data_IF_603458072036
#
_entry.id   IF_603458072036
#
_cell.length_a   1.000
_cell.length_b   1.000
_cell.length_c   1.000
_cell.angle_alpha   90.00
_cell.angle_beta   90.00
_cell.angle_gamma   90.00
#
_symmetry.space_group_name_H-M   'P 1'
#
loop_
_entity.id
_entity.type
_entity.pdbx_description
1 polymer ?
#
# COMPACT_ATOMS: atom_id res chain seq x y z
N UNK A 1 -1.98 26.70 5.67
CA UNK A 1 -0.49 25.81 6.54
C UNK A 1 0.45 26.10 5.24
N UNK A 2 1.28 27.11 5.02
CA UNK A 2 2.26 26.92 4.43
C UNK A 2 3.76 26.67 4.36
N UNK A 3 3.48 25.33 4.07
CA UNK A 3 4.86 24.54 3.79
C UNK A 3 5.30 24.57 2.64
N UNK A 4 6.82 25.65 3.46
CA UNK A 4 7.50 25.68 2.55
C UNK A 4 8.02 24.84 1.72
N UNK A 5 7.56 24.02 0.40
CA UNK A 5 7.97 22.81 -0.25
C UNK A 5 8.81 23.09 -1.37
N UNK A 6 10.20 22.83 -1.45
CA UNK A 6 11.15 23.09 -2.01
C UNK A 6 11.03 21.94 -3.43
N UNK A 7 10.16 23.15 -4.26
CA UNK A 7 9.59 22.54 -5.75
C UNK A 7 10.37 21.51 -6.95
N UNK A 8 11.31 21.73 -6.42
CA UNK A 8 12.70 21.43 -7.32
C UNK A 8 13.06 19.44 -6.43
N UNK A 9 12.31 19.48 -5.32
CA UNK A 9 12.40 17.79 -5.23
C UNK A 9 11.11 17.35 -5.06
N UNK A 10 9.94 17.53 -5.45
CA UNK A 10 8.64 17.21 -5.33
C UNK A 10 9.04 16.04 -6.64
N UNK A 11 8.35 14.65 -6.73
CA UNK A 11 7.97 13.98 -7.78
C UNK A 11 7.60 14.74 -9.01
N UNK A 12 8.37 13.89 -9.99
CA UNK A 12 8.08 14.54 -11.55
C UNK A 12 7.01 14.49 -12.06
N UNK A 13 5.96 13.48 -11.25
CA UNK A 13 4.37 12.72 -11.88
C UNK A 13 3.60 13.86 -11.34
N UNK A 14 4.17 15.27 -10.14
CA UNK A 14 2.66 15.77 -9.46
C UNK A 14 2.37 16.90 -10.55
N UNK A 15 3.44 17.85 -11.09
CA UNK A 15 2.56 18.42 -12.23
C UNK A 15 1.47 17.94 -12.57
N UNK A 16 2.27 16.74 -13.56
CA UNK A 16 1.13 15.87 -14.66
C UNK A 16 -0.82 15.53 -13.66
N UNK A 17 -0.19 15.29 -12.55
CA UNK A 17 -1.51 14.94 -11.64
C UNK A 17 -2.33 15.96 -11.50
N UNK A 18 -1.79 17.65 -10.85
CA UNK A 18 -2.55 18.37 -10.90
C UNK A 18 -3.08 19.11 -12.47
N UNK A 19 -2.52 18.90 -13.09
CA UNK A 19 -3.37 19.17 -14.28
C UNK A 19 -4.53 18.46 -14.69
N UNK A 20 -4.62 16.91 -14.69
CA UNK A 20 -5.14 16.05 -14.77
C UNK A 20 -6.39 15.70 -13.58
N UNK A 21 -5.77 16.40 -12.09
CA UNK A 21 -6.45 16.24 -11.32
C UNK A 21 -6.40 17.95 -10.20
N UNK A 22 -7.39 18.51 -10.51
CA UNK A 22 -6.54 19.90 -9.74
C UNK A 22 -7.19 19.63 -8.30
N UNK A 23 -6.13 19.82 -7.55
CA UNK A 23 -5.35 19.69 -5.82
C UNK A 23 -4.87 19.26 -4.94
N UNK A 24 -4.62 17.70 -6.91
CA UNK A 24 -3.54 16.35 -6.23
C UNK A 24 -2.24 16.80 -5.47
N UNK A 25 -1.67 18.02 -6.01
CA UNK A 25 -0.22 18.50 -5.51
C UNK A 25 -0.90 18.99 -4.27
N UNK A 26 -1.52 20.12 -3.88
CA UNK A 26 -1.70 20.60 -2.23
C UNK A 26 -1.99 19.03 -1.33
N UNK A 27 -2.81 17.87 -2.14
CA UNK A 27 -2.91 16.80 -0.97
C UNK A 27 -1.88 16.11 -0.78
N UNK A 28 -1.19 15.66 -1.99
CA UNK A 28 0.15 14.90 -1.80
C UNK A 28 1.05 15.53 -1.17
N UNK A 29 1.24 16.98 -0.76
CA UNK A 29 2.46 17.96 -0.37
C UNK A 29 1.94 17.93 1.49
N UNK A 30 0.69 17.83 1.64
CA UNK A 30 -0.08 17.60 2.62
C UNK A 30 0.54 15.85 3.90
N UNK A 31 0.22 14.79 2.46
CA UNK A 31 0.14 13.76 3.54
C UNK A 31 1.24 13.15 3.34
N UNK A 32 2.48 13.95 2.68
CA UNK A 32 4.07 13.98 2.46
C UNK A 32 4.73 14.53 3.57
N UNK A 33 3.74 15.46 3.99
CA UNK A 33 4.04 16.23 5.53
C UNK A 33 3.65 15.39 6.86
N UNK A 34 2.55 15.14 6.85
CA UNK A 34 2.23 13.81 8.06
C UNK A 34 2.67 12.84 7.56
N UNK A 35 2.94 12.21 6.93
CA UNK A 35 4.36 11.21 6.55
C UNK A 35 5.48 11.39 7.26
N UNK A 36 6.24 11.92 6.91
CA UNK A 36 7.21 12.87 7.41
C UNK A 36 7.21 13.16 9.12
N UNK A 37 6.55 13.19 9.76
CA UNK A 37 5.70 13.35 11.29
C UNK A 37 5.76 12.12 11.88
N UNK A 38 5.02 11.36 11.00
CA UNK A 38 5.11 9.95 11.91
C UNK A 38 6.14 9.24 11.33
N UNK A 39 7.28 9.05 10.34
CA UNK A 39 7.99 8.18 10.08
C UNK A 39 9.43 9.08 10.75
N UNK A 40 9.50 10.02 10.80
CA UNK A 40 10.54 10.89 11.46
C UNK A 40 10.51 10.88 12.98
N UNK A 41 9.33 10.85 13.51
CA UNK A 41 8.97 10.71 15.01
C UNK A 41 10.06 9.70 15.31
N UNK A 42 10.97 10.04 16.97
CA UNK A 42 11.87 8.79 17.49
C UNK A 42 11.02 7.44 18.22
N UNK A 43 11.76 6.50 17.46
CA UNK A 43 10.76 5.42 17.49
C UNK A 43 11.28 4.73 19.08
N UNK A 44 10.23 4.48 19.99
CA UNK A 44 10.41 4.14 21.17
C UNK A 44 11.18 3.14 21.43
N UNK A 45 11.00 1.96 21.00
CA UNK A 45 11.04 0.63 20.67
C UNK A 45 11.20 -0.09 19.32
N UNK A 46 11.10 -1.79 19.21
CA UNK A 46 11.27 -2.23 17.87
C UNK A 46 10.26 -2.32 17.25
N UNK A 47 9.08 -2.39 18.17
CA UNK A 47 7.41 -2.45 17.43
C UNK A 47 7.56 -1.26 16.49
N UNK A 48 7.66 0.60 17.50
CA UNK A 48 7.65 1.50 16.87
C UNK A 48 8.51 1.93 15.46
N UNK A 49 9.73 1.24 15.43
CA UNK A 49 10.37 0.76 14.07
C UNK A 49 9.93 0.30 13.10
N UNK A 50 9.22 -0.90 13.31
CA UNK A 50 8.48 -1.84 12.43
C UNK A 50 7.51 -1.26 11.67
N UNK A 51 6.87 -0.64 12.40
CA UNK A 51 5.64 0.64 11.81
C UNK A 51 5.75 1.55 11.05
N UNK A 52 7.10 2.15 11.74
CA UNK A 52 7.66 2.98 10.34
C UNK A 52 8.31 2.65 9.11
N UNK A 53 8.77 1.79 8.91
CA UNK A 53 9.33 0.57 8.27
C UNK A 53 7.86 0.19 7.49
N UNK A 54 6.91 -0.20 8.30
CA UNK A 54 5.53 -0.95 6.96
C UNK A 54 5.34 0.78 6.50
N UNK A 55 4.80 1.64 7.32
CA UNK A 55 4.56 2.70 6.37
C UNK A 55 5.14 3.47 5.75
N UNK A 56 6.97 3.22 5.68
CA UNK A 56 7.53 3.86 4.80
C UNK A 56 7.21 2.34 3.45
N UNK A 57 6.96 1.50 3.41
CA UNK A 57 6.68 0.30 2.25
C UNK A 57 4.93 1.00 1.46
N UNK A 58 4.50 1.45 2.76
CA UNK A 58 3.09 1.76 2.07
C UNK A 58 3.22 3.01 1.53
N UNK A 59 3.85 4.14 1.55
CA UNK A 59 4.93 5.22 0.76
C UNK A 59 4.83 5.05 -0.43
N UNK A 60 6.20 4.06 -0.89
CA UNK A 60 6.58 3.71 -1.93
C UNK A 60 5.49 3.19 -2.65
N UNK A 61 4.90 2.10 -2.45
CA UNK A 61 3.38 1.74 -3.02
C UNK A 61 2.65 2.68 -4.03
N UNK A 62 2.23 3.58 -3.02
CA UNK A 62 1.49 5.29 -3.12
C UNK A 62 2.03 6.01 -3.95
N UNK A 63 3.41 6.34 -4.11
CA UNK A 63 4.27 7.13 -5.02
C UNK A 63 4.08 6.30 -6.13
N UNK A 64 4.44 4.73 -6.10
CA UNK A 64 3.95 3.98 -7.40
C UNK A 64 3.55 3.91 -8.16
N UNK A 65 2.26 4.20 -7.00
CA UNK A 65 0.70 3.99 -7.70
C UNK A 65 0.02 5.58 -8.09
N UNK A 66 0.68 6.29 -8.04
CA UNK A 66 0.99 7.74 -8.18
C UNK A 66 1.18 8.16 -9.52
N UNK A 67 2.72 7.66 -10.06
CA UNK A 67 3.65 7.38 -10.89
C UNK A 67 2.81 6.63 -12.19
N UNK A 68 2.11 5.69 -11.98
CA UNK A 68 0.90 4.86 -12.63
C UNK A 68 -0.17 5.59 -13.51
N UNK A 69 -0.85 6.45 -12.14
CA UNK A 69 -2.19 7.30 -12.85
C UNK A 69 -1.30 8.89 -13.26
N UNK A 70 -0.10 8.99 -13.26
CA UNK A 70 -0.16 10.23 -14.10
C UNK A 70 0.03 9.92 -15.71
N UNK A 71 0.62 8.55 -15.71
CA UNK A 71 0.81 8.15 -17.14
C UNK A 71 -0.60 7.65 -17.89
N UNK A 72 -1.60 7.75 -17.41
CA UNK A 72 -2.35 7.29 -17.71
C UNK A 72 -2.53 5.38 -17.29
N UNK A 73 -1.90 4.86 -16.57
CA UNK A 73 -2.18 3.43 -16.74
C UNK A 73 -3.09 2.76 -15.24
N UNK A 74 -4.28 3.41 -15.62
CA UNK A 74 -5.66 3.02 -14.48
C UNK A 74 -5.41 1.57 -13.90
N UNK A 75 -5.64 0.55 -14.97
CA UNK A 75 -5.67 -0.90 -14.26
C UNK A 75 -4.90 -1.22 -13.84
N UNK A 76 -3.14 -1.24 -14.06
CA UNK A 76 -1.98 -1.75 -13.28
C UNK A 76 -1.96 -0.79 -12.23
N UNK A 77 -2.58 0.58 -11.59
CA UNK A 77 -2.22 1.54 -10.62
C UNK A 77 -3.10 0.86 -9.40
N UNK A 78 -4.83 0.23 -9.99
CA UNK A 78 -5.60 0.07 -9.17
C UNK A 78 -4.88 -1.19 -8.39
N UNK A 79 -4.21 -2.40 -9.30
CA UNK A 79 -2.98 -3.66 -9.16
C UNK A 79 -2.28 -3.32 -7.45
N UNK A 80 -1.57 -2.09 -7.90
CA UNK A 80 -0.99 -1.41 -7.15
C UNK A 80 -1.62 -1.15 -5.63
N UNK A 81 -2.81 -0.59 -6.09
CA UNK A 81 -3.69 0.01 -4.85
C UNK A 81 -4.06 -1.17 -3.95
N UNK A 82 -4.11 -2.61 -4.32
CA UNK A 82 -4.48 -3.89 -3.99
C UNK A 82 -3.30 -4.26 -2.70
N UNK A 83 -2.43 -4.24 -2.97
CA UNK A 83 -1.03 -3.92 -2.04
C UNK A 83 -0.81 -3.53 -1.28
N UNK A 84 -0.92 -1.81 -1.53
CA UNK A 84 -1.01 -1.00 -0.86
C UNK A 84 -2.04 -1.39 0.42
N UNK A 85 -3.29 -1.64 0.16
CA UNK A 85 -4.20 -2.16 0.91
C UNK A 85 -3.91 -2.86 1.94
N UNK A 86 -3.20 -4.03 1.09
CA UNK A 86 -2.94 -5.61 2.45
C UNK A 86 -1.90 -4.56 3.41
N UNK A 87 -0.99 -4.03 2.75
CA UNK A 87 0.14 -3.18 3.46
C UNK A 87 -0.45 -3.06 4.74
N UNK A 88 -1.80 -2.00 4.22
CA UNK A 88 -2.27 -1.07 5.35
C UNK A 88 -3.15 -1.65 5.98
N UNK A 89 -3.69 -2.46 5.97
CA UNK A 89 -4.59 -3.56 7.06
C UNK A 89 -3.87 -4.19 7.49
N UNK A 90 -2.59 -4.66 7.52
CA UNK A 90 -1.42 -5.65 8.15
C UNK A 90 -1.08 -4.36 9.04
N UNK A 91 -0.33 -3.58 8.83
CA UNK A 91 0.66 -2.13 10.01
C UNK A 91 -0.94 -1.87 10.67
N UNK A 92 -2.15 -1.39 10.05
CA UNK A 92 -3.19 -1.39 11.25
C UNK A 92 -2.81 -2.19 12.11
N UNK A 93 -3.42 -3.66 11.85
CA UNK A 93 -3.80 -4.90 12.75
C UNK A 93 -2.76 -5.19 13.55
N UNK A 94 -1.23 -5.38 13.04
CA UNK A 94 -0.38 -5.03 14.13
C UNK A 94 -0.44 -3.81 14.91
N UNK A 95 -0.42 -3.01 14.54
CA UNK A 95 -0.83 -1.08 15.25
C UNK A 95 -1.53 -2.36 16.24
N UNK A 96 -2.78 -2.25 15.92
CA UNK A 96 -3.13 -3.10 17.24
C UNK A 96 -3.33 -4.47 18.33
N UNK A 97 -1.90 -4.90 17.85
CA UNK A 97 -2.19 -6.27 18.49
C UNK A 97 -0.27 -6.52 18.21
N UNK A 98 0.30 -5.29 19.01
CA UNK A 98 1.62 -5.33 19.41
C UNK A 98 2.49 -6.58 19.85
N UNK A 99 1.71 -7.84 20.45
CA UNK A 99 2.11 -9.12 20.61
C UNK A 99 2.11 -9.94 19.56
N UNK A 100 1.61 -9.45 18.01
CA UNK A 100 1.87 -10.50 17.32
C UNK A 100 3.36 -10.14 16.37
N UNK A 101 4.05 -9.00 16.48
CA UNK A 101 5.35 -8.53 16.64
C UNK A 101 6.20 -9.85 16.12
N UNK A 102 6.27 -10.49 16.98
CA UNK A 102 7.63 -11.67 16.92
C UNK A 102 6.82 -12.96 15.76
N UNK A 103 5.95 -13.12 16.00
CA UNK A 103 5.14 -13.84 14.55
C UNK A 103 5.39 -13.28 13.21
N UNK A 104 5.36 -11.41 13.26
CA UNK A 104 5.39 -11.02 12.14
C UNK A 104 6.46 -10.74 11.52
N UNK A 105 7.87 -10.77 12.35
CA UNK A 105 9.05 -10.71 12.01
C UNK A 105 9.72 -11.94 11.72
N UNK A 106 8.84 -12.99 12.04
CA UNK A 106 9.77 -14.55 12.62
C UNK A 106 8.69 -15.17 10.69
N UNK A 107 7.75 -14.56 10.18
CA UNK A 107 7.41 -15.12 9.24
C UNK A 107 7.73 -14.18 7.88
N UNK A 108 8.67 -12.97 8.34
CA UNK A 108 9.56 -11.99 7.50
C UNK A 108 10.85 -13.56 6.98
N UNK A 109 11.77 -13.35 8.15
CA UNK A 109 12.58 -14.70 8.24
C UNK A 109 12.08 -15.70 7.36
N UNK A 110 10.98 -16.32 7.38
CA UNK A 110 10.69 -17.41 6.68
C UNK A 110 10.16 -17.46 5.14
N UNK A 111 9.70 -16.29 5.29
CA UNK A 111 9.89 -15.80 3.47
C UNK A 111 10.88 -15.58 2.88
N UNK A 112 12.12 -15.09 3.16
CA UNK A 112 13.35 -14.89 2.93
C UNK A 112 13.92 -16.17 2.58
N UNK A 113 14.01 -17.21 3.83
CA UNK A 113 14.70 -18.19 3.73
C UNK A 113 13.77 -19.31 2.60
N UNK A 114 12.72 -19.38 2.64
CA UNK A 114 11.91 -19.67 1.13
C UNK A 114 12.66 -19.48 0.13
N UNK A 115 12.63 -18.03 -0.10
CA UNK A 115 13.06 -17.25 -1.53
C UNK A 115 13.96 -17.97 -1.87
N UNK A 116 15.42 -18.01 -0.72
CA UNK A 116 16.92 -17.97 -1.07
C UNK A 116 17.01 -19.60 -1.54
N UNK A 117 16.25 -20.56 -1.00
CA UNK A 117 15.45 -21.89 -0.95
C UNK A 117 15.12 -22.17 -2.36
N UNK A 118 14.11 -21.49 -2.84
CA UNK A 118 13.41 -21.26 -4.41
C UNK A 118 14.25 -20.76 -5.54
N UNK A 119 15.47 -19.65 -5.24
CA UNK A 119 16.65 -19.09 -6.10
C UNK A 119 17.11 -20.42 -6.84
N UNK A 120 17.44 -19.94 -8.24
CA UNK A 120 18.26 -20.95 -8.44
C UNK A 120 19.49 -19.66 -9.88
N UNK A 121 20.12 -19.71 -8.64
CA UNK A 121 21.57 -18.85 -9.57
C UNK A 121 22.46 -19.98 -10.43
N UNK A 122 22.39 -19.08 -11.49
CA UNK A 122 23.27 -19.96 -12.65
C UNK A 122 24.90 -19.43 -12.16
N UNK A 123 25.35 -18.08 -11.58
CA UNK A 123 26.43 -18.11 -10.99
C UNK A 123 27.10 -18.77 -10.49
N UNK A 124 28.16 -19.51 -10.42
CA UNK A 124 28.90 -20.19 -9.47
C UNK A 124 28.61 -19.80 -8.03
N UNK A 125 29.92 -18.78 -7.97
CA UNK A 125 29.99 -17.68 -6.68
C UNK A 125 28.74 -17.62 -5.84
N UNK A 126 27.74 -17.18 -6.69
CA UNK A 126 25.66 -17.18 -5.94
C UNK A 126 25.57 -18.45 -5.42
N UNK A 127 25.57 -19.50 -6.17
CA UNK A 127 25.25 -21.08 -6.33
C UNK A 127 26.38 -21.39 -4.56
N UNK A 128 27.55 -20.97 -4.62
CA UNK A 128 28.36 -21.31 -3.23
C UNK A 128 27.88 -20.81 -1.99
N UNK A 129 27.35 -19.59 -2.51
CA UNK A 129 26.92 -18.77 -1.27
C UNK A 129 25.28 -18.78 -0.89
N UNK A 130 24.53 -18.93 -1.52
CA UNK A 130 23.12 -19.53 -1.25
C UNK A 130 23.33 -21.04 -0.60
N UNK A 131 24.07 -21.94 -0.87
CA UNK A 131 24.69 -23.39 0.03
C UNK A 131 25.05 -22.84 1.35
N UNK A 132 26.04 -21.79 1.74
CA UNK A 132 26.30 -21.82 2.85
C UNK A 132 24.74 -21.01 3.59
N UNK A 133 24.04 -20.18 3.05
CA UNK A 133 23.21 -19.43 3.85
C UNK A 133 22.09 -20.72 4.18
N UNK A 134 21.86 -21.30 2.77
CA UNK A 134 21.15 -22.49 3.15
C UNK A 134 20.83 -23.51 4.33
N UNK A 135 22.46 -24.04 4.70
CA UNK A 135 23.21 -24.76 5.74
C UNK A 135 22.93 -24.27 7.18
N UNK A 136 23.29 -23.00 7.23
CA UNK A 136 23.18 -22.04 8.14
C UNK A 136 21.66 -21.79 8.77
N UNK A 137 21.00 -21.21 7.95
CA UNK A 137 19.25 -21.22 8.24
C UNK A 137 18.43 -23.04 8.56
N UNK A 138 19.39 -23.51 8.03
CA UNK A 138 18.55 -24.77 8.12
C UNK A 138 17.63 -25.14 9.07
N UNK A 139 18.23 -25.21 10.12
CA UNK A 139 17.14 -25.64 11.99
C UNK A 139 16.57 -24.77 11.99
N UNK A 140 16.18 -23.25 11.99
CA UNK A 140 15.64 -22.41 12.10
C UNK A 140 14.61 -22.40 10.49
N UNK A 141 15.09 -22.68 9.43
CA UNK A 141 13.82 -22.85 8.71
C UNK A 141 12.93 -23.74 9.23
N UNK A 142 13.45 -25.38 9.38
CA UNK A 142 12.11 -26.04 9.70
C UNK A 142 11.25 -26.15 10.43
N UNK A 143 11.98 -25.24 11.64
CA UNK A 143 10.63 -24.45 12.71
C UNK A 143 10.37 -23.69 12.39
N UNK A 144 10.47 -22.93 11.64
CA UNK A 144 9.46 -21.58 11.14
C UNK A 144 8.21 -22.27 10.11
N UNK A 145 9.20 -23.00 9.36
CA UNK A 145 8.40 -24.36 8.25
C UNK A 145 7.27 -24.87 8.68
N UNK A 146 7.43 -25.15 10.26
CA UNK A 146 6.01 -26.02 10.70
C UNK A 146 5.53 -25.04 11.00
N UNK A 147 5.84 -23.93 11.83
CA UNK A 147 4.82 -22.81 12.18
C UNK A 147 3.96 -22.07 11.67
N UNK A 148 4.47 -21.77 9.94
CA UNK A 148 3.93 -21.17 9.29
C UNK A 148 3.27 -21.84 8.16
N UNK A 149 3.13 -23.12 8.00
CA UNK A 149 3.01 -24.14 6.88
C UNK A 149 1.56 -23.67 7.03
N UNK A 150 1.25 -23.69 5.14
CA UNK A 150 -0.02 -23.07 5.14
C UNK A 150 -1.03 -21.83 5.52
N UNK A 151 -0.29 -20.91 6.40
CA UNK A 151 -0.63 -20.01 7.43
C UNK A 151 -0.02 -18.86 7.18
N UNK A 152 -0.18 -17.53 7.23
CA UNK A 152 0.54 -16.35 7.44
C UNK A 152 1.10 -15.65 8.70
N UNK A 153 1.55 -14.91 9.26
CA UNK A 153 1.85 -14.44 10.55
C UNK A 153 0.81 -13.99 11.56
N UNK A 154 -0.43 -13.16 10.54
CA UNK A 154 -1.51 -13.40 11.37
C UNK A 154 -2.43 -14.24 11.54
N UNK A 155 -2.46 -15.35 10.82
CA UNK A 155 -3.54 -16.92 11.08
C UNK A 155 -4.82 -15.82 10.58
N UNK A 156 -4.88 -14.87 10.49
CA UNK A 156 -6.65 -14.25 9.60
C UNK A 156 -6.94 -14.30 8.29
N UNK A 157 -7.95 -13.81 7.34
CA UNK A 157 -7.79 -13.59 6.48
C UNK A 157 -7.32 -12.37 6.27
N UNK A 158 -7.81 -11.22 5.05
CA UNK A 158 -7.44 -10.07 4.82
C UNK A 158 -9.02 -9.46 5.26
N UNK A 159 -9.97 -9.89 4.79
CA UNK A 159 -11.21 -9.80 5.68
C UNK A 159 -11.46 -9.38 7.47
N UNK A 160 -11.09 -10.71 7.92
CA UNK A 160 -10.85 -10.44 9.10
C UNK A 160 -10.40 -9.34 9.79
N UNK A 161 -8.68 -8.90 9.13
CA UNK A 161 -8.18 -8.10 9.46
C UNK A 161 -8.13 -6.70 9.49
N UNK A 162 -9.47 -6.67 8.04
CA UNK A 162 -10.21 -5.12 7.81
C UNK A 162 -11.27 -4.80 8.63
N UNK A 163 -12.23 -5.80 9.16
CA UNK A 163 -12.94 -5.88 10.14
C UNK A 163 -12.68 -5.69 11.46
N UNK A 164 -11.40 -5.87 11.67
CA UNK A 164 -10.36 -5.54 12.99
C UNK A 164 -10.25 -4.32 13.17
N UNK A 165 -9.32 -3.89 11.97
CA UNK A 165 -9.07 -2.40 11.11
C UNK A 165 -10.36 -1.39 11.28
N UNK A 166 -11.06 -1.88 11.20
CA UNK A 166 -12.50 -0.98 10.92
C UNK A 166 -12.70 -0.32 9.62
N UNK A 167 -11.67 -1.09 8.87
CA UNK A 167 -12.33 -0.84 7.17
C UNK A 167 -13.09 -1.60 6.04
N UNK A 168 -13.92 -2.16 7.08
CA UNK A 168 -14.76 -3.21 6.05
C UNK A 168 -15.64 -2.61 4.41
N UNK A 169 -15.94 -1.31 4.72
CA UNK A 169 -16.73 -0.70 3.82
C UNK A 169 -15.24 -0.42 2.22
N UNK A 170 -14.19 -0.34 2.84
CA UNK A 170 -13.12 -0.29 1.63
C UNK A 170 -12.54 -1.43 1.24
N UNK A 171 -12.61 -2.79 2.28
CA UNK A 171 -12.56 -4.12 1.35
C UNK A 171 -13.81 -4.21 0.79
N UNK A 172 -14.50 -3.85 0.66
CA UNK A 172 -16.59 -4.60 -0.22
C UNK A 172 -15.98 -3.92 -1.35
N UNK A 173 -16.19 -2.35 -1.12
CA UNK A 173 -15.96 -1.42 -1.99
C UNK A 173 -14.87 -1.56 -3.51
N UNK A 174 -13.55 -1.75 -2.87
CA UNK A 174 -12.54 -1.50 -3.44
C UNK A 174 -11.65 -2.56 -3.74
N UNK A 175 -11.16 -3.36 -2.69
CA UNK A 175 -10.29 -4.61 -2.50
C UNK A 175 -10.72 -5.80 -3.47
N UNK A 176 -11.92 -5.55 -3.59
CA UNK A 176 -12.47 -6.88 -3.99
C UNK A 176 -12.47 -6.71 -5.31
N UNK A 177 -12.61 -5.23 -6.29
CA UNK A 177 -12.14 -5.11 -7.63
C UNK A 177 -10.97 -5.26 -8.14
N UNK A 178 -9.94 -4.31 -6.73
CA UNK A 178 -8.86 -4.04 -7.61
C UNK A 178 -7.90 -5.78 -7.31
N UNK A 179 -8.21 -6.65 -6.48
CA UNK A 179 -7.82 -8.02 -6.71
C UNK A 179 -8.15 -8.33 -7.75
N UNK A 180 -9.67 -8.40 -8.36
CA UNK A 180 -10.14 -8.66 -9.40
C UNK A 180 -8.86 -8.03 -10.94
N UNK A 181 -9.15 -6.86 -10.85
CA UNK A 181 -7.84 -6.61 -12.00
C UNK A 181 -6.33 -7.33 -11.76
N UNK A 182 -6.06 -7.01 -10.31
CA UNK A 182 -4.92 -7.69 -10.44
C UNK A 182 -4.44 -9.34 -10.64
N UNK A 183 -5.49 -10.16 -10.71
CA UNK A 183 -5.71 -11.29 -11.44
C UNK A 183 -5.92 -11.60 -12.62
N UNK A 184 -6.35 -10.51 -13.04
CA UNK A 184 -6.40 -10.61 -14.80
C UNK A 184 -7.94 -11.50 -15.16
N UNK A 185 -8.31 -11.56 -14.25
CA UNK A 185 -9.99 -12.68 -13.74
C UNK A 185 -11.30 -12.44 -15.34
N UNK A 186 -12.32 -12.89 -15.14
CA UNK A 186 -13.51 -12.62 -16.37
C UNK A 186 -14.16 -10.92 -16.29
N UNK A 187 -13.94 -10.74 -15.16
CA UNK A 187 -14.53 -9.24 -14.80
C UNK A 187 -13.55 -7.93 -15.67
N UNK A 188 -11.56 -8.42 -15.49
CA UNK A 188 -11.48 -7.33 -16.69
C UNK A 188 -12.05 -7.48 -17.94
N UNK A 189 -12.11 -8.75 -18.26
CA UNK A 189 -12.70 -9.00 -19.67
C UNK A 189 -13.62 -8.50 -20.25
N UNK A 190 -15.01 -8.87 -19.27
CA UNK A 190 -16.21 -7.74 -18.93
C UNK A 190 -16.43 -6.46 -19.48
N UNK A 191 -15.11 -5.53 -18.90
CA UNK A 191 -15.24 -4.54 -18.48
C UNK A 191 -14.62 -3.98 -20.10
N UNK A 192 -13.70 -4.26 -20.66
CA UNK A 192 -13.25 -4.08 -22.10
C UNK A 192 -13.93 -4.60 -23.09
N UNK A 193 -15.00 -5.82 -22.92
CA UNK A 193 -15.90 -6.02 -23.91
C UNK A 193 -17.15 -5.28 -24.27
N UNK A 194 -17.65 -4.70 -22.94
CA UNK A 194 -18.78 -3.82 -22.66
C UNK A 194 -18.76 -2.52 -23.39
N UNK A 195 -17.32 -1.77 -23.44
CA UNK A 195 -17.39 -0.91 -24.60
C UNK A 195 -16.73 -0.69 -26.00
N UNK A 196 -16.81 -2.32 -26.08
CA UNK A 196 -16.08 -2.50 -27.39
C UNK A 196 -14.99 -3.20 -27.33
N UNK A 197 -14.75 -4.03 -28.51
CA UNK A 197 -13.05 -4.87 -28.39
C UNK A 197 -12.44 -3.73 -28.49
N UNK A 198 -11.24 -3.40 -27.95
CA UNK A 198 -10.65 -2.36 -27.89
C UNK A 198 -9.34 -2.91 -27.11
N UNK A 199 -9.18 -3.80 -28.38
CA UNK A 199 -7.99 -4.63 -28.50
C UNK A 199 -6.31 -3.70 -28.95
N UNK A 200 -5.24 -3.83 -27.71
CA UNK A 200 -3.88 -2.59 -28.12
C UNK A 200 -3.89 -2.21 -26.35
N UNK A 201 -2.39 -1.86 -26.19
CA UNK A 201 -2.38 -1.03 -25.51
C UNK A 201 -3.15 0.25 -25.21
N UNK A 202 -3.86 0.23 -24.35
CA UNK A 202 -4.61 1.37 -24.57
C UNK A 202 -4.31 2.54 -23.69
N UNK A 203 -4.11 3.28 -24.53
CA UNK A 203 -4.05 5.11 -23.91
C UNK A 203 -5.27 5.62 -24.22
N UNK A 204 -6.38 5.11 -24.39
CA UNK A 204 -7.93 5.43 -23.92
C UNK A 204 -7.97 5.12 -22.53
N UNK A 205 -8.01 6.81 -22.47
CA UNK A 205 -8.82 7.39 -21.41
C UNK A 205 -9.51 6.00 -20.03
N UNK A 206 -8.39 5.54 -19.88
CA UNK A 206 -9.01 4.70 -17.68
C UNK A 206 -9.33 5.94 -17.28
N UNK A 207 -9.54 7.09 -17.29
CA UNK A 207 -9.61 8.44 -16.40
C UNK A 207 -10.23 7.76 -15.13
N UNK A 208 -11.54 6.69 -15.00
CA UNK A 208 -12.36 6.55 -14.41
C UNK A 208 -11.31 5.29 -13.23
N UNK A 209 -10.40 4.35 -13.63
CA UNK A 209 -9.70 3.85 -12.92
C UNK A 209 -8.55 4.60 -12.59
N UNK A 210 -7.93 5.40 -13.43
CA UNK A 210 -6.74 6.03 -12.46
C UNK A 210 -7.15 7.17 -10.99
N UNK A 211 -8.31 7.70 -11.34
CA UNK A 211 -9.25 8.60 -10.54
C UNK A 211 -9.79 7.93 -9.34
N UNK A 212 -9.97 6.65 -9.28
CA UNK A 212 -10.59 5.28 -8.59
C UNK A 212 -9.34 5.28 -7.48
N UNK A 213 -8.40 4.83 -8.21
CA UNK A 213 -7.10 4.54 -7.59
C UNK A 213 -6.20 5.61 -6.72
N UNK A 214 -6.01 6.68 -7.25
CA UNK A 214 -5.33 7.65 -6.70
C UNK A 214 -6.66 8.12 -5.17
N UNK A 215 -7.69 8.39 -5.65
CA UNK A 215 -8.77 8.38 -4.52
C UNK A 215 -8.80 7.29 -3.17
N UNK A 216 -9.00 6.46 -3.45
CA UNK A 216 -8.55 4.96 -2.92
C UNK A 216 -7.05 4.96 -2.19
N UNK A 217 -6.14 4.97 -2.56
CA UNK A 217 -4.73 5.36 -2.25
C UNK A 217 -4.16 6.06 -1.17
N UNK A 218 -5.02 7.33 -1.51
CA UNK A 218 -5.64 8.61 -0.70
C UNK A 218 -6.04 8.26 0.77
N UNK A 219 -7.28 7.71 0.36
CA UNK A 219 -7.71 7.42 1.62
C UNK A 219 -7.35 6.13 2.36
N UNK A 220 -6.27 5.50 1.81
CA UNK A 220 -6.15 3.97 2.53
C UNK A 220 -4.57 5.03 3.21
N UNK A 221 -3.83 5.85 3.20
CA UNK A 221 -2.85 6.67 3.40
C UNK A 221 -3.26 7.78 5.14
N UNK A 222 -4.45 8.26 4.23
CA UNK A 222 -5.36 9.01 5.42
C UNK A 222 -5.24 8.04 6.62
N UNK A 223 -6.01 7.03 6.36
CA UNK A 223 -6.27 5.84 7.52
C UNK A 223 -5.34 4.94 8.29
N UNK A 224 -4.04 4.76 7.33
CA UNK A 224 -3.15 4.44 7.89
C UNK A 224 -2.21 5.49 9.24
N UNK A 225 -2.14 7.27 8.85
CA UNK A 225 -1.73 8.04 9.59
C UNK A 225 -2.91 8.02 10.71
N UNK A 226 -3.87 7.96 10.59
CA UNK A 226 -5.38 8.06 11.59
C UNK A 226 -4.80 7.19 12.79
N UNK A 227 -4.55 5.77 11.80
CA UNK A 227 -4.59 4.23 13.03
C UNK A 227 -3.40 4.51 13.76
N UNK A 228 -2.44 5.13 13.38
CA UNK A 228 -1.10 4.85 14.24
C UNK A 228 -1.35 5.92 14.69
N UNK A 229 -1.40 7.41 14.62
CA UNK A 229 -1.60 8.50 15.65
C UNK A 229 -2.25 7.84 16.89
N UNK A 230 -3.74 7.03 16.54
CA UNK A 230 -4.03 6.62 17.70
C UNK A 230 -3.42 5.87 18.79
N UNK A 231 -3.12 4.94 17.92
CA UNK A 231 -2.45 3.16 18.64
C UNK A 231 -1.03 4.00 19.51
N UNK A 232 -0.22 4.52 18.49
CA UNK A 232 1.17 5.33 19.13
C UNK A 232 0.69 6.31 20.14
N UNK A 233 -0.22 7.17 19.92
CA UNK A 233 -0.50 8.39 21.04
C UNK A 233 0.71 9.47 20.42
N UNK A 234 0.47 9.96 19.13
CA UNK A 234 1.57 10.54 18.77
C UNK A 234 1.37 11.86 18.87
N UNK A 235 -0.08 12.09 18.50
CA UNK A 235 -0.21 13.71 18.93
C UNK A 235 -0.27 14.58 18.07
N UNK A 236 -0.87 13.93 16.49
CA UNK A 236 -1.07 14.68 15.73
C UNK A 236 -2.03 14.82 14.74
N UNK A 237 -3.27 15.04 15.72
CA UNK A 237 -4.53 15.09 15.39
C UNK A 237 -5.14 16.28 14.50
N UNK A 238 -4.47 17.28 14.33
CA UNK A 238 -4.92 18.63 13.86
C UNK A 238 -4.41 18.05 12.50
N UNK A 239 -3.18 17.70 12.20
CA UNK A 239 -2.30 17.41 10.91
C UNK A 239 -3.24 16.74 10.09
N UNK A 240 -3.37 15.45 11.04
CA UNK A 240 -4.78 14.30 10.30
C UNK A 240 -5.74 14.79 10.25
N UNK A 241 -6.40 15.69 10.61
CA UNK A 241 -7.90 16.69 10.01
C UNK A 241 -7.64 17.10 9.02
N UNK A 242 -6.51 17.70 8.85
CA UNK A 242 -6.28 18.31 7.55
C UNK A 242 -6.50 17.10 6.43
N UNK A 243 -5.74 16.34 6.57
CA UNK A 243 -5.67 15.28 5.22
C UNK A 243 -7.22 14.85 5.84
N UNK A 244 -8.11 14.40 6.44
CA UNK A 244 -9.58 14.04 6.36
C UNK A 244 -10.16 14.67 5.46
N UNK A 245 -10.26 16.35 5.82
CA UNK A 245 -10.76 17.23 5.04
C UNK A 245 -10.61 17.37 3.71
N UNK A 246 -8.93 17.55 3.02
CA UNK A 246 -8.88 17.31 2.15
C UNK A 246 -9.24 16.24 1.21
N UNK A 247 -9.34 14.34 1.69
CA UNK A 247 -10.32 13.56 1.54
C UNK A 247 -11.44 14.05 0.59
N UNK A 248 -12.43 14.23 1.96
CA UNK A 248 -13.79 14.58 1.94
C UNK A 248 -14.06 15.66 0.89
N UNK A 249 -12.72 16.65 0.49
CA UNK A 249 -13.11 17.44 -0.35
C UNK A 249 -12.72 16.93 -2.01
N UNK A 250 -11.95 15.83 -1.98
CA UNK A 250 -11.76 15.18 -2.87
C UNK A 250 -13.10 13.89 -3.84
N UNK A 251 -13.35 13.39 -2.40
CA UNK A 251 -14.95 12.44 -2.79
C UNK A 251 -15.85 13.19 -3.08
N UNK A 252 -16.36 14.41 -2.64
CA UNK A 252 -17.15 15.20 -2.99
C UNK A 252 -17.47 15.86 -4.48
N UNK A 253 -15.92 16.11 -4.75
CA UNK A 253 -15.86 16.74 -6.59
C UNK A 253 -16.17 15.40 -7.16
N UNK A 254 -15.71 13.96 -7.25
CA UNK A 254 -15.81 12.99 -7.71
C UNK A 254 -17.54 12.53 -7.85
N UNK A 255 -17.81 12.53 -6.73
CA UNK A 255 -19.39 12.33 -6.91
C UNK A 255 -20.20 13.04 -7.95
N UNK A 256 -19.83 14.65 -7.77
CA UNK A 256 -20.54 15.63 -8.36
C UNK A 256 -20.08 15.22 -9.96
N UNK A 257 -18.92 15.01 -10.55
CA UNK A 257 -18.22 14.95 -11.91
C UNK A 257 -18.97 13.93 -12.40
N UNK A 258 -18.37 13.13 -11.68
CA UNK A 258 -19.01 11.37 -12.18
C UNK A 258 -20.12 10.94 -11.41
N UNK A 259 -21.72 11.11 -11.33
CA UNK A 259 -22.64 10.49 -10.38
C UNK A 259 -22.38 8.98 -10.74
N UNK A 260 -22.92 8.00 -10.15
CA UNK A 260 -23.12 6.83 -10.09
C UNK A 260 -24.42 6.04 -11.42
#
# INVERSE_FOLDING_TARGET
MDVLVDRDKLPRFLPILEQMYPGAEREHIALMHVSNLITGAPAKDDFHKVLQCQTTVALEHYGGMLSLVSDNFGFPAEGVCRNLFEIVVGTVYLAKNPQKLTDFLDYGKFLRYRQVRASKPVNPVFKQKQAAEIAQTDVEYTALQKRFKGTSWHKASVEVMTKDAGMTNLYDVYYRRASSVAHGDAFNIYHFTSKGWQIGIGWQKWDRAARTAMIFGYQLMVLLFERLNLELKLGYDHEIQILIDLMNQMTSKDIQENPP
#
